data_IF_532448230162
#
_entry.id   IF_532448230162
#
_cell.length_a   1.000
_cell.length_b   1.000
_cell.length_c   1.000
_cell.angle_alpha   90.00
_cell.angle_beta   90.00
_cell.angle_gamma   90.00
#
_symmetry.space_group_name_H-M   'P 1'
#
loop_
_entity.id
_entity.type
_entity.pdbx_description
1 polymer ?
#
# COMPACT_ATOMS: atom_id res chain seq x y z
N UNK A 1 22.98 20.29 -16.66
CA UNK A 1 24.21 19.39 -17.21
C UNK A 1 25.04 19.38 -18.59
N UNK A 2 26.34 19.56 -19.02
CA UNK A 2 26.29 19.04 -20.42
C UNK A 2 26.70 17.96 -20.09
N UNK A 3 26.44 17.08 -21.33
CA UNK A 3 26.82 15.72 -21.89
C UNK A 3 28.05 15.15 -21.38
N UNK A 4 29.22 16.16 -21.47
CA UNK A 4 30.60 15.39 -21.08
C UNK A 4 30.44 15.40 -19.71
N UNK A 5 29.86 16.01 -18.55
CA UNK A 5 29.67 15.53 -17.33
C UNK A 5 28.62 14.16 -16.48
N UNK A 6 27.64 14.00 -17.55
CA UNK A 6 26.92 12.48 -17.49
C UNK A 6 28.50 11.55 -17.99
N UNK A 7 28.57 11.64 -18.95
CA UNK A 7 30.11 10.68 -18.53
C UNK A 7 31.17 10.54 -18.09
N UNK A 8 31.42 11.47 -17.58
CA UNK A 8 32.57 11.59 -16.79
C UNK A 8 31.87 10.72 -15.59
N UNK A 9 30.50 11.15 -15.07
CA UNK A 9 29.90 11.16 -13.65
C UNK A 9 29.82 9.10 -13.67
N UNK A 10 29.40 8.93 -14.97
CA UNK A 10 29.08 7.37 -15.18
C UNK A 10 30.04 6.27 -15.08
N UNK A 11 31.34 7.02 -15.54
CA UNK A 11 32.47 6.31 -15.26
C UNK A 11 33.27 6.14 -14.06
N UNK A 12 33.15 7.46 -13.56
CA UNK A 12 32.94 7.08 -12.41
C UNK A 12 32.19 6.04 -11.23
N UNK A 13 30.93 6.05 -11.63
CA UNK A 13 29.89 5.35 -10.69
C UNK A 13 30.54 3.39 -11.49
N UNK A 14 30.84 3.42 -12.53
CA UNK A 14 31.27 2.27 -13.05
C UNK A 14 32.55 1.71 -13.15
N UNK A 15 33.72 2.60 -12.68
CA UNK A 15 34.83 2.18 -11.61
C UNK A 15 34.27 1.98 -10.49
N UNK A 16 33.43 2.76 -9.76
CA UNK A 16 33.28 2.54 -7.81
C UNK A 16 32.35 1.20 -7.94
N UNK A 17 31.90 0.65 -9.02
CA UNK A 17 31.16 -0.56 -8.73
C UNK A 17 31.80 -1.95 -9.43
N UNK A 18 32.96 -1.66 -10.24
CA UNK A 18 34.38 -2.61 -10.63
C UNK A 18 34.03 -3.29 -9.02
N UNK A 19 35.11 -1.75 -8.22
CA UNK A 19 35.68 -2.06 -7.52
C UNK A 19 34.93 -2.84 -6.40
N UNK A 20 33.58 -2.28 -6.11
CA UNK A 20 32.83 -3.12 -5.05
C UNK A 20 32.35 -4.28 -5.34
N UNK A 21 32.14 -4.58 -6.74
CA UNK A 21 31.86 -5.80 -6.63
C UNK A 21 32.87 -7.33 -7.20
N UNK A 22 34.28 -6.34 -6.71
CA UNK A 22 35.58 -7.21 -7.31
C UNK A 22 35.09 -8.52 -6.11
N UNK A 23 35.54 -8.32 -5.13
CA UNK A 23 35.65 -10.10 -4.54
C UNK A 23 34.63 -10.87 -4.72
N UNK A 24 33.40 -10.48 -5.18
CA UNK A 24 32.34 -11.24 -5.45
C UNK A 24 32.54 -12.17 -6.76
N UNK A 25 32.85 -11.02 -7.89
CA UNK A 25 32.86 -11.45 -9.13
C UNK A 25 33.64 -11.79 -10.21
N UNK A 26 35.27 -11.23 -9.36
CA UNK A 26 36.63 -12.12 -9.54
C UNK A 26 37.12 -13.05 -8.95
N UNK A 27 36.99 -13.19 -7.58
CA UNK A 27 37.44 -14.20 -6.64
C UNK A 27 36.32 -15.73 -6.63
N UNK A 28 36.91 -16.26 -7.61
CA UNK A 28 36.39 -17.68 -7.16
C UNK A 28 37.25 -18.75 -6.44
N UNK A 29 36.80 -18.70 -5.23
CA UNK A 29 37.52 -20.06 -3.83
C UNK A 29 36.90 -21.63 -4.51
N UNK A 30 38.34 -22.83 -5.01
CA UNK A 30 37.49 -23.40 -5.62
C UNK A 30 37.66 -24.59 -4.08
N UNK A 31 36.87 -25.09 -3.21
CA UNK A 31 36.77 -25.62 -1.95
C UNK A 31 37.25 -27.34 -2.33
N UNK A 32 37.16 -27.43 -3.52
CA UNK A 32 37.73 -29.45 -3.89
C UNK A 32 39.37 -29.17 -4.58
N UNK A 33 39.72 -28.23 -4.76
CA UNK A 33 41.18 -28.09 -4.88
C UNK A 33 41.89 -27.23 -3.80
N UNK A 34 41.74 -26.35 -3.27
CA UNK A 34 42.37 -25.42 -2.56
C UNK A 34 42.90 -24.19 -3.14
N UNK A 35 42.02 -24.15 -4.76
CA UNK A 35 42.43 -22.89 -5.40
C UNK A 35 41.78 -22.26 -5.56
N UNK A 36 42.37 -20.83 -5.55
CA UNK A 36 42.09 -19.13 -5.87
C UNK A 36 41.66 -19.23 -7.59
N UNK A 37 40.45 -18.73 -7.91
CA UNK A 37 40.60 -19.18 -9.60
C UNK A 37 39.77 -17.39 -9.74
N UNK A 38 41.07 -16.25 -10.34
CA UNK A 38 40.11 -15.31 -10.54
C UNK A 38 40.01 -14.96 -11.87
N UNK A 39 38.45 -14.17 -11.96
CA UNK A 39 37.94 -14.50 -13.51
C UNK A 39 37.99 -12.83 -13.92
N UNK A 40 39.04 -12.22 -14.41
CA UNK A 40 39.27 -10.84 -14.70
C UNK A 40 37.93 -10.43 -15.92
N UNK A 41 38.29 -11.62 -16.21
CA UNK A 41 36.60 -10.98 -17.52
C UNK A 41 35.86 -10.37 -17.31
N UNK A 42 35.17 -10.98 -15.69
CA UNK A 42 33.66 -10.39 -15.35
C UNK A 42 34.25 -9.43 -14.86
N UNK A 43 35.17 -8.47 -14.61
CA UNK A 43 35.26 -7.30 -14.18
C UNK A 43 34.82 -6.43 -15.18
N UNK A 44 35.61 -6.93 -16.61
CA UNK A 44 35.35 -6.13 -17.53
C UNK A 44 33.90 -5.87 -18.01
N UNK A 45 33.05 -6.68 -18.02
CA UNK A 45 31.53 -6.76 -18.17
C UNK A 45 31.02 -6.37 -16.95
N UNK A 46 31.10 -6.21 -15.95
CA UNK A 46 30.88 -5.36 -14.92
C UNK A 46 30.94 -4.00 -15.45
N UNK A 47 31.79 -3.42 -15.53
CA UNK A 47 32.01 -2.11 -15.87
C UNK A 47 31.62 -1.71 -17.32
N UNK A 48 31.59 -2.53 -17.74
CA UNK A 48 30.95 -2.29 -19.53
C UNK A 48 29.54 -1.89 -19.14
N UNK A 49 28.92 -2.85 -18.56
CA UNK A 49 27.35 -3.04 -18.40
C UNK A 49 27.14 -1.72 -16.61
N UNK A 50 27.90 -1.81 -16.08
CA UNK A 50 27.79 -0.71 -15.26
C UNK A 50 27.44 0.81 -15.59
N UNK A 51 28.66 0.78 -16.47
CA UNK A 51 28.49 2.22 -17.47
C UNK A 51 27.52 2.51 -18.08
N UNK A 52 26.81 1.51 -19.11
CA UNK A 52 26.02 1.43 -19.59
C UNK A 52 24.53 1.78 -19.00
N UNK A 53 24.43 0.95 -18.26
CA UNK A 53 23.46 1.23 -17.41
C UNK A 53 23.32 2.58 -16.46
N UNK A 54 24.57 2.95 -16.05
CA UNK A 54 24.18 4.48 -15.14
C UNK A 54 24.24 5.72 -16.38
N UNK A 55 24.68 5.44 -17.25
CA UNK A 55 24.23 6.11 -18.60
C UNK A 55 22.69 5.96 -18.76
N UNK A 56 22.22 5.72 -19.43
CA UNK A 56 20.69 5.15 -19.46
C UNK A 56 20.39 5.73 -18.26
N UNK A 57 20.49 5.16 -16.57
CA UNK A 57 19.89 5.76 -15.92
C UNK A 57 19.64 7.43 -15.86
N UNK A 58 20.86 7.66 -15.91
CA UNK A 58 20.89 9.30 -16.00
C UNK A 58 20.58 9.86 -17.17
N UNK A 59 20.24 9.63 -17.91
CA UNK A 59 19.77 9.84 -19.14
C UNK A 59 17.80 9.76 -18.85
N UNK A 60 17.26 8.75 -18.42
CA UNK A 60 16.04 9.01 -17.57
C UNK A 60 15.96 9.55 -16.71
N UNK A 61 16.33 10.06 -15.53
CA UNK A 61 16.33 11.07 -14.68
C UNK A 61 16.22 12.26 -14.75
N UNK A 62 16.96 12.60 -16.31
CA UNK A 62 16.93 14.00 -16.18
C UNK A 62 15.56 14.28 -17.39
N UNK A 63 15.13 13.21 -18.05
CA UNK A 63 13.76 13.61 -18.68
C UNK A 63 12.78 13.20 -17.60
N UNK A 64 12.74 12.69 -16.41
CA UNK A 64 12.15 12.93 -15.36
C UNK A 64 11.97 14.54 -14.82
N UNK A 65 13.09 14.52 -14.33
CA UNK A 65 13.39 15.91 -13.78
C UNK A 65 12.88 17.23 -14.43
N UNK A 66 12.83 17.04 -15.89
CA UNK A 66 12.40 17.94 -16.95
C UNK A 66 11.32 18.10 -17.27
N UNK A 67 10.34 16.97 -16.95
CA UNK A 67 9.12 16.94 -16.93
C UNK A 67 8.43 17.34 -15.17
N UNK A 68 9.22 17.02 -14.36
CA UNK A 68 8.92 17.48 -13.60
C UNK A 68 9.52 19.23 -12.94
N UNK A 69 9.66 19.70 -13.90
CA UNK A 69 9.72 20.97 -14.06
C UNK A 69 8.96 22.17 -14.72
N UNK A 70 8.32 21.08 -15.58
CA UNK A 70 7.11 21.42 -16.68
C UNK A 70 5.66 21.13 -15.86
N UNK A 71 5.90 20.07 -14.94
CA UNK A 71 4.42 20.00 -14.34
C UNK A 71 4.25 21.03 -13.21
N UNK A 72 4.57 22.00 -13.12
CA UNK A 72 4.65 23.14 -11.95
C UNK A 72 3.42 23.66 -12.79
N UNK A 73 3.14 23.54 -14.34
CA UNK A 73 1.57 24.16 -14.48
C UNK A 73 0.66 22.99 -14.82
N UNK A 74 -0.20 22.58 -14.00
CA UNK A 74 -1.66 21.75 -14.12
C UNK A 74 -2.23 20.90 -14.57
N UNK A 75 -1.04 19.72 -14.73
CA UNK A 75 -1.61 18.64 -15.51
C UNK A 75 -2.14 17.83 -14.58
N UNK A 76 -3.34 17.93 -14.41
CA UNK A 76 -4.36 16.91 -14.24
C UNK A 76 -3.85 15.51 -14.68
N UNK A 77 -3.47 14.14 -13.67
CA UNK A 77 -3.20 13.23 -14.43
C UNK A 77 -4.69 12.71 -15.63
N UNK A 78 -4.05 12.03 -16.56
CA UNK A 78 -4.79 11.51 -17.93
C UNK A 78 -6.26 10.98 -17.49
N UNK A 79 -5.89 10.07 -15.79
CA UNK A 79 -7.00 8.87 -15.40
C UNK A 79 -7.91 10.04 -14.59
N UNK A 80 -7.53 11.05 -14.28
CA UNK A 80 -8.41 11.85 -13.02
C UNK A 80 -8.93 12.77 -14.08
N UNK A 81 -8.48 12.81 -15.40
CA UNK A 81 -9.47 14.05 -16.64
C UNK A 81 -10.34 12.92 -17.06
N UNK A 82 -9.94 11.49 -16.97
CA UNK A 82 -11.11 10.77 -17.93
C UNK A 82 -12.48 10.07 -17.00
N UNK A 83 -11.75 9.77 -15.88
CA UNK A 83 -12.52 9.93 -14.46
C UNK A 83 -13.50 10.79 -14.10
N UNK A 84 -12.96 12.56 -14.63
CA UNK A 84 -13.79 13.25 -14.50
C UNK A 84 -15.16 13.59 -15.42
N UNK A 85 -14.89 13.07 -16.84
CA UNK A 85 -15.34 13.03 -17.65
C UNK A 85 -16.71 12.01 -17.41
N UNK A 86 -18.18 12.51 -16.85
CA UNK A 86 -19.44 11.80 -16.54
C UNK A 86 -19.84 10.77 -18.00
N UNK A 87 -19.63 10.93 -19.19
CA UNK A 87 -20.03 10.29 -20.43
C UNK A 87 -19.39 9.12 -20.39
N UNK A 88 -17.63 9.30 -20.10
CA UNK A 88 -16.70 8.14 -20.34
C UNK A 88 -16.82 7.62 -19.18
N UNK A 89 -17.24 8.15 -17.71
CA UNK A 89 -16.80 7.73 -16.08
C UNK A 89 -17.63 6.40 -16.27
N UNK A 90 -18.77 6.64 -16.36
CA UNK A 90 -19.82 5.53 -16.04
C UNK A 90 -19.91 4.07 -17.49
N UNK A 91 -19.76 4.43 -18.69
CA UNK A 91 -19.31 2.90 -19.33
C UNK A 91 -18.07 2.37 -18.90
N UNK A 92 -17.22 2.86 -18.61
CA UNK A 92 -15.66 2.79 -18.27
C UNK A 92 -16.24 1.66 -16.80
N UNK A 93 -16.82 2.21 -15.45
CA UNK A 93 -17.00 1.72 -14.18
C UNK A 93 -17.72 0.62 -14.68
N UNK A 94 -18.84 0.50 -15.55
CA UNK A 94 -19.77 -0.58 -16.03
C UNK A 94 -18.95 -1.90 -16.22
N UNK A 95 -18.03 -1.24 -17.30
CA UNK A 95 -17.28 -2.23 -18.12
C UNK A 95 -15.98 -2.60 -16.98
N UNK A 96 -15.90 -2.26 -15.88
CA UNK A 96 -14.77 -2.69 -14.78
C UNK A 96 -15.71 -3.53 -13.74
N UNK A 97 -17.07 -3.22 -13.76
CA UNK A 97 -17.86 -3.82 -12.76
C UNK A 97 -18.39 -5.29 -13.36
N UNK A 98 -18.77 -5.33 -14.95
CA UNK A 98 -18.22 -6.45 -15.18
C UNK A 98 -17.61 -7.34 -15.70
N UNK A 99 -16.00 -6.88 -15.62
CA UNK A 99 -15.06 -7.40 -15.26
C UNK A 99 -15.17 -8.57 -14.58
N UNK A 100 -15.12 -7.42 -12.71
CA UNK A 100 -14.38 -7.84 -11.99
C UNK A 100 -15.74 -9.23 -11.41
N UNK A 101 -17.02 -9.11 -12.00
CA UNK A 101 -18.12 -9.95 -11.69
C UNK A 101 -17.83 -11.48 -12.83
N UNK A 102 -17.53 -10.81 -13.95
CA UNK A 102 -17.24 -12.36 -14.67
C UNK A 102 -15.95 -13.17 -14.50
N UNK A 103 -15.14 -12.77 -13.89
CA UNK A 103 -13.54 -12.86 -13.39
C UNK A 103 -13.36 -14.25 -12.75
N UNK A 104 -14.74 -14.82 -11.73
CA UNK A 104 -14.33 -15.98 -10.93
C UNK A 104 -15.54 -16.87 -12.04
N UNK A 105 -15.84 -16.57 -12.62
CA UNK A 105 -16.48 -17.60 -13.83
C UNK A 105 -15.82 -18.05 -14.93
N UNK A 106 -15.16 -17.17 -15.12
CA UNK A 106 -14.22 -17.01 -16.65
C UNK A 106 -13.08 -17.98 -16.77
N UNK A 107 -12.15 -17.41 -14.96
CA UNK A 107 -10.72 -18.18 -15.27
C UNK A 107 -10.43 -18.98 -13.88
N UNK A 108 -9.54 -20.16 -13.18
CA UNK A 108 -9.41 -21.16 -12.96
C UNK A 108 -9.73 -20.63 -11.57
N UNK A 109 -9.92 -21.57 -10.43
CA UNK A 109 -9.96 -21.27 -9.14
C UNK A 109 -8.83 -21.18 -8.70
N UNK A 110 -7.35 -21.25 -9.36
CA UNK A 110 -6.34 -20.53 -8.50
C UNK A 110 -5.96 -19.15 -8.87
N UNK A 111 -6.56 -18.74 -10.07
CA UNK A 111 -6.60 -17.00 -10.74
C UNK A 111 -7.26 -16.09 -9.93
N UNK A 112 -8.95 -16.87 -9.77
CA UNK A 112 -9.42 -16.37 -8.45
C UNK A 112 -8.87 -16.42 -7.08
N UNK A 113 -7.84 -17.08 -6.90
CA UNK A 113 -8.03 -16.92 -5.31
C UNK A 113 -6.20 -15.86 -5.49
N UNK A 114 -5.68 -15.90 -6.21
CA UNK A 114 -4.49 -15.17 -6.53
C UNK A 114 -5.30 -13.03 -6.52
N UNK A 115 -6.59 -13.50 -7.39
CA UNK A 115 -7.20 -12.15 -7.23
C UNK A 115 -7.48 -11.72 -5.57
N UNK A 116 -8.41 -12.63 -5.00
CA UNK A 116 -9.02 -12.40 -3.76
C UNK A 116 -7.79 -12.13 -2.82
N UNK A 117 -6.53 -12.30 -3.20
CA UNK A 117 -4.96 -11.84 -2.34
C UNK A 117 -5.10 -10.80 -2.28
N UNK A 118 -5.07 -10.39 -3.62
CA UNK A 118 -4.63 -9.05 -4.25
C UNK A 118 -5.80 -7.62 -3.94
N UNK A 119 -7.37 -8.35 -3.88
CA UNK A 119 -8.09 -7.42 -3.31
C UNK A 119 -7.88 -7.07 -1.65
N UNK A 120 -7.63 -8.19 -0.76
CA UNK A 120 -7.52 -8.28 0.31
C UNK A 120 -6.30 -6.79 0.69
N UNK A 121 -5.21 -7.03 0.00
CA UNK A 121 -3.89 -6.31 -0.07
C UNK A 121 -4.82 -5.18 -0.41
N UNK A 122 -5.69 -4.79 -1.53
CA UNK A 122 -6.28 -3.53 -1.81
C UNK A 122 -6.80 -2.74 -0.27
N UNK A 123 -7.71 -3.34 -0.22
CA UNK A 123 -8.32 -3.31 1.32
C UNK A 123 -7.39 -2.57 2.62
N UNK A 124 -6.43 -3.70 2.29
CA UNK A 124 -5.28 -3.23 4.09
C UNK A 124 -4.61 -2.09 3.67
N UNK A 125 -4.16 -1.89 2.19
CA UNK A 125 -4.01 -0.72 1.82
C UNK A 125 -4.23 0.82 1.42
N UNK A 126 -5.63 0.38 1.45
CA UNK A 126 -6.66 1.60 1.42
C UNK A 126 -6.81 1.78 3.32
N UNK A 127 -6.78 1.10 3.74
CA UNK A 127 -6.92 1.15 5.71
C UNK A 127 -5.11 1.70 6.12
N UNK A 128 -4.57 1.29 5.78
CA UNK A 128 -2.82 1.73 5.75
C UNK A 128 -3.17 3.15 5.39
N UNK A 129 -3.85 3.79 4.01
CA UNK A 129 -3.54 4.68 3.50
C UNK A 129 -3.88 6.32 4.24
N UNK A 130 -4.73 5.51 5.05
CA UNK A 130 -5.58 6.39 6.09
C UNK A 130 -4.59 7.20 6.99
N UNK A 131 -3.85 5.76 7.86
CA UNK A 131 -2.44 6.40 8.70
C UNK A 131 -1.32 6.98 7.80
N UNK A 132 -0.49 6.57 6.92
CA UNK A 132 0.78 6.68 6.12
C UNK A 132 -0.21 8.06 4.97
N UNK A 133 -0.97 7.91 4.30
CA UNK A 133 -1.21 8.64 3.44
C UNK A 133 -2.30 9.80 3.72
N UNK A 134 -3.05 9.94 4.21
CA UNK A 134 -3.79 10.70 5.31
C UNK A 134 -3.12 11.60 6.05
N UNK A 135 -3.00 11.07 7.46
CA UNK A 135 -2.60 11.65 8.51
C UNK A 135 -0.85 11.90 8.51
N UNK A 136 0.03 11.13 7.59
CA UNK A 136 1.64 11.72 7.14
C UNK A 136 2.42 10.48 8.97
N UNK A 137 1.70 9.61 9.02
CA UNK A 137 1.77 8.54 10.02
C UNK A 137 2.72 7.58 9.80
N UNK A 138 3.96 6.78 10.01
CA UNK A 138 4.69 6.06 9.58
C UNK A 138 4.19 4.83 10.16
N UNK A 139 3.55 3.68 10.03
CA UNK A 139 2.93 2.45 10.43
C UNK A 139 3.35 1.16 9.90
N UNK A 140 4.77 0.49 10.92
CA UNK A 140 5.31 -0.53 10.15
C UNK A 140 4.65 -1.35 11.22
N UNK A 141 3.97 -1.17 11.90
CA UNK A 141 3.63 -2.18 12.97
C UNK A 141 2.17 -2.72 12.51
N UNK A 142 1.42 -2.40 11.47
CA UNK A 142 0.13 -2.56 10.36
C UNK A 142 -0.23 -4.06 10.78
N UNK A 143 0.45 -4.95 10.39
CA UNK A 143 0.86 -6.38 10.35
C UNK A 143 -0.07 -7.23 11.67
N UNK A 144 -0.03 -6.08 12.95
CA UNK A 144 -0.38 -6.18 14.51
C UNK A 144 -2.17 -6.34 14.35
N UNK A 145 -2.40 -5.34 13.93
CA UNK A 145 -4.04 -5.37 13.60
C UNK A 145 -4.56 -6.11 12.93
N UNK A 146 -3.92 -6.20 11.66
CA UNK A 146 -4.17 -7.31 10.86
C UNK A 146 -4.03 -9.32 11.27
N UNK A 147 -3.35 -9.18 12.60
CA UNK A 147 -3.12 -10.59 13.12
C UNK A 147 -3.88 -10.64 14.27
N UNK A 148 -4.32 -9.82 15.08
CA UNK A 148 -5.57 -9.22 15.92
C UNK A 148 -6.99 -9.65 15.45
N UNK A 149 -7.04 -9.09 14.08
CA UNK A 149 -8.93 -9.66 13.75
C UNK A 149 -8.64 -11.07 12.98
N UNK A 150 -7.84 -12.03 12.41
CA UNK A 150 -7.17 -12.96 12.05
C UNK A 150 -7.62 -13.97 13.03
N UNK A 151 -6.77 -13.77 14.28
CA UNK A 151 -6.97 -14.38 15.78
C UNK A 151 -8.44 -14.25 16.36
N UNK A 152 -9.13 -13.16 16.23
CA UNK A 152 -10.46 -12.88 16.71
C UNK A 152 -11.12 -13.60 15.53
N UNK A 153 -11.24 -13.88 14.75
CA UNK A 153 -11.80 -15.04 13.95
C UNK A 153 -11.62 -16.70 13.88
N UNK A 154 -10.51 -16.73 14.17
CA UNK A 154 -10.05 -18.29 14.53
C UNK A 154 -11.24 -18.47 16.10
N UNK A 155 -10.31 -17.80 17.12
CA UNK A 155 -10.37 -18.01 18.15
C UNK A 155 -12.35 -18.46 18.80
N UNK A 156 -12.83 -17.08 17.84
CA UNK A 156 -13.89 -16.97 18.73
C UNK A 156 -15.41 -17.83 17.64
N UNK A 157 -14.53 -18.15 16.61
CA UNK A 157 -14.94 -19.30 15.90
C UNK A 157 -14.85 -20.98 16.65
N UNK A 158 -14.08 -21.16 17.22
CA UNK A 158 -13.41 -22.10 17.55
C UNK A 158 -13.73 -22.34 18.94
N UNK A 159 -13.86 -21.06 19.58
CA UNK A 159 -14.62 -21.58 21.31
C UNK A 159 -16.31 -21.38 21.64
N UNK A 160 -16.76 -20.16 20.32
CA UNK A 160 -18.10 -19.52 20.42
C UNK A 160 -19.12 -20.27 19.23
N UNK A 161 -18.28 -20.59 18.59
CA UNK A 161 -18.87 -21.13 17.12
C UNK A 161 -19.45 -19.84 16.53
N UNK A 162 -19.05 -18.75 16.59
CA UNK A 162 -19.08 -17.53 16.12
C UNK A 162 -19.32 -17.29 14.57
N UNK A 163 -20.29 -17.01 14.21
CA UNK A 163 -20.13 -16.91 12.25
C UNK A 163 -19.71 -16.42 12.16
N UNK A 164 -18.84 -16.16 10.44
CA UNK A 164 -18.20 -14.92 10.07
C UNK A 164 -18.90 -13.66 10.23
N UNK A 165 -20.04 -13.57 9.62
CA UNK A 165 -20.73 -12.04 10.03
C UNK A 165 -20.86 -11.76 11.31
N UNK A 166 -20.81 -12.57 12.52
CA UNK A 166 -20.65 -12.06 13.73
C UNK A 166 -19.34 -11.53 14.05
N UNK A 167 -18.36 -12.14 13.32
CA UNK A 167 -17.04 -12.03 13.86
C UNK A 167 -16.60 -10.71 12.99
N UNK A 168 -16.66 -10.54 12.08
CA UNK A 168 -16.25 -9.23 10.80
C UNK A 168 -16.53 -8.03 12.04
N UNK A 169 -17.82 -7.54 11.95
CA UNK A 169 -17.76 -6.24 12.54
C UNK A 169 -17.27 -6.46 14.27
N UNK A 170 -17.36 -7.47 14.78
CA UNK A 170 -16.70 -7.37 16.23
C UNK A 170 -15.03 -7.11 16.31
N UNK A 171 -14.19 -7.89 15.13
CA UNK A 171 -13.03 -7.65 14.95
C UNK A 171 -12.39 -6.22 14.12
N UNK A 172 -13.96 -5.69 13.83
CA UNK A 172 -13.67 -4.46 13.46
C UNK A 172 -13.53 -3.30 14.40
N UNK A 173 -13.96 -3.54 15.61
CA UNK A 173 -14.24 -3.04 17.21
C UNK A 173 -12.97 -3.36 17.63
N UNK A 174 -12.08 -4.83 17.56
CA UNK A 174 -10.93 -4.66 18.25
C UNK A 174 -9.78 -4.66 17.37
N UNK A 175 -10.05 -3.79 16.18
CA UNK A 175 -8.93 -3.59 15.63
C UNK A 175 -8.82 -2.36 16.11
N UNK A 176 -9.83 -1.39 16.33
CA UNK A 176 -10.43 0.06 16.64
C UNK A 176 -9.65 -0.33 18.24
N UNK A 177 -10.23 -0.54 18.79
CA UNK A 177 -9.52 -0.53 20.45
C UNK A 177 -7.86 -0.96 20.37
N UNK A 178 -7.49 -1.79 20.15
CA UNK A 178 -6.14 -2.14 19.85
C UNK A 178 -5.75 -0.77 19.26
N UNK A 179 -5.63 -0.61 17.91
CA UNK A 179 -5.68 0.72 17.36
C UNK A 179 -5.51 1.83 18.09
N UNK A 180 -7.00 2.11 19.39
CA UNK A 180 -6.72 3.14 20.05
C UNK A 180 -5.22 2.64 21.16
N UNK A 181 -5.55 1.67 21.81
CA UNK A 181 -4.74 1.03 22.80
C UNK A 181 -3.07 1.32 22.29
N UNK A 182 -2.83 1.03 20.95
CA UNK A 182 -1.19 1.44 20.16
C UNK A 182 -1.57 2.81 19.95
N UNK A 183 -2.34 3.96 19.75
CA UNK A 183 -2.37 5.02 19.39
C UNK A 183 -1.80 5.63 20.78
N UNK A 184 -2.69 5.47 21.85
CA UNK A 184 -2.33 6.17 23.10
C UNK A 184 -0.89 6.57 23.51
N UNK A 185 0.14 5.14 23.52
CA UNK A 185 1.44 5.40 23.92
C UNK A 185 2.27 5.80 22.63
N UNK A 186 2.42 5.51 21.50
CA UNK A 186 2.80 5.64 20.23
C UNK A 186 2.61 7.78 19.75
N UNK A 187 1.79 8.01 20.46
CA UNK A 187 1.56 9.37 20.13
C UNK A 187 2.10 10.53 20.51
N UNK A 188 3.03 10.11 21.65
CA UNK A 188 4.29 10.97 22.08
C UNK A 188 5.55 11.33 21.28
N UNK A 189 5.29 10.46 20.27
CA UNK A 189 6.65 10.23 19.23
C UNK A 189 6.83 10.89 18.08
N UNK A 190 7.38 10.94 17.73
CA UNK A 190 7.66 11.97 16.13
C UNK A 190 8.42 11.45 14.93
N UNK A 191 7.63 11.33 13.39
CA UNK A 191 8.44 10.85 12.79
C UNK A 191 8.96 9.43 12.86
N UNK A 192 10.27 8.93 13.00
CA UNK A 192 11.00 7.75 12.46
C UNK A 192 10.88 7.35 14.30
N UNK A 193 10.58 7.49 15.32
CA UNK A 193 10.56 6.69 16.62
C UNK A 193 8.93 6.07 16.52
N UNK A 194 8.49 6.79 15.58
CA UNK A 194 6.80 6.38 15.39
C UNK A 194 6.61 4.54 14.90
N UNK A 195 7.71 4.96 13.79
CA UNK A 195 8.34 3.59 13.39
C UNK A 195 8.49 2.41 13.72
N UNK A 196 9.33 2.86 14.28
CA UNK A 196 10.13 2.17 15.43
C UNK A 196 9.43 1.11 16.39
N UNK A 197 8.39 1.90 16.89
CA UNK A 197 7.45 1.45 18.08
C UNK A 197 6.36 0.47 17.59
N UNK A 198 6.16 1.22 16.46
CA UNK A 198 4.80 0.27 15.68
C UNK A 198 5.47 -1.03 14.83
N UNK A 199 6.40 -1.31 14.72
CA UNK A 199 7.34 -2.02 14.40
C UNK A 199 7.41 -3.52 15.64
N UNK A 200 8.44 -2.59 16.76
CA UNK A 200 7.98 -3.30 18.01
C UNK A 200 6.81 -3.81 18.37
N UNK A 201 5.37 -2.96 18.39
CA UNK A 201 4.32 -3.48 18.64
C UNK A 201 3.98 -4.93 18.05
N UNK A 202 3.88 -4.52 16.44
CA UNK A 202 3.93 -5.60 15.35
C UNK A 202 4.59 -7.17 16.25
N UNK A 203 5.81 -7.31 15.99
CA UNK A 203 6.47 -8.37 16.96
C UNK A 203 6.31 -8.46 17.96
N UNK A 204 5.55 -7.87 19.19
CA UNK A 204 5.33 -8.38 20.55
C UNK A 204 4.09 -9.09 20.41
N UNK A 205 3.21 -8.34 19.38
CA UNK A 205 1.63 -9.62 19.06
C UNK A 205 2.37 -10.63 18.23
N UNK A 206 3.22 -10.59 17.55
CA UNK A 206 3.91 -12.13 17.18
C UNK A 206 4.30 -12.97 18.39
N UNK A 207 5.38 -12.53 18.76
CA UNK A 207 5.83 -13.18 19.94
C UNK A 207 5.15 -13.88 21.21
N UNK A 208 4.15 -12.51 21.25
CA UNK A 208 2.62 -13.32 22.60
C UNK A 208 1.96 -14.24 21.71
N UNK A 209 1.59 -14.37 20.57
CA UNK A 209 1.14 -15.55 20.00
C UNK A 209 1.84 -16.37 19.65
N UNK A 210 3.04 -15.88 19.43
CA UNK A 210 3.80 -17.58 19.44
C UNK A 210 4.15 -18.44 20.65
N UNK A 211 4.06 -17.66 21.61
CA UNK A 211 4.79 -18.56 23.07
C UNK A 211 3.22 -18.79 23.88
N UNK A 212 2.36 -17.58 23.45
CA UNK A 212 1.05 -17.97 24.51
C UNK A 212 0.27 -19.20 24.25
N UNK A 213 0.61 -20.49 24.05
CA UNK A 213 0.00 -21.55 23.58
C UNK A 213 -0.98 -22.24 23.83
N UNK A 214 -1.74 -21.45 25.36
CA UNK A 214 -2.84 -21.78 25.89
C UNK A 214 -4.08 -20.75 25.01
N UNK A 215 -3.59 -19.42 24.58
CA UNK A 215 -4.34 -18.79 24.02
C UNK A 215 -4.53 -19.02 22.48
N UNK A 216 -3.80 -19.04 21.67
CA UNK A 216 -3.83 -19.06 20.34
C UNK A 216 -2.62 -20.77 20.01
N UNK A 217 -2.39 -21.61 20.54
CA UNK A 217 -1.81 -22.66 20.05
C UNK A 217 -0.71 -22.71 19.40
N UNK A 218 0.42 -21.88 19.77
CA UNK A 218 1.50 -21.21 19.71
C UNK A 218 1.98 -21.65 18.13
N UNK A 219 3.01 -21.91 17.55
CA UNK A 219 3.40 -22.34 16.31
C UNK A 219 2.90 -23.09 15.68
N UNK A 220 2.15 -24.07 16.35
CA UNK A 220 0.98 -25.09 15.64
C UNK A 220 0.08 -24.45 15.00
N UNK A 221 -0.59 -22.92 15.43
CA UNK A 221 -1.48 -22.12 14.80
C UNK A 221 -2.95 -22.74 15.22
N UNK A 222 -4.11 -22.47 14.73
CA UNK A 222 -5.20 -22.62 14.63
C UNK A 222 -5.54 -23.49 12.99
N UNK A 223 -6.23 -24.43 12.55
CA UNK A 223 -6.91 -24.96 11.77
C UNK A 223 -7.98 -25.06 11.79
N UNK A 224 -8.86 -25.45 10.71
CA UNK A 224 -10.00 -26.11 10.54
C UNK A 224 -11.10 -24.81 10.93
N UNK A 225 -10.64 -23.34 10.17
CA UNK A 225 -10.98 -22.21 10.03
C UNK A 225 -12.57 -22.58 9.35
N UNK A 226 -13.29 -22.21 9.61
CA UNK A 226 -14.83 -22.52 8.80
C UNK A 226 -14.82 -21.49 7.66
N UNK A 227 -15.22 -21.91 6.21
CA UNK A 227 -15.01 -20.57 5.47
C UNK A 227 -16.67 -19.59 5.79
N UNK A 228 -16.47 -18.80 4.68
CA UNK A 228 -18.05 -17.84 5.39
C UNK A 228 -19.17 -18.95 4.77
N UNK A 229 -20.78 -19.29 5.46
CA UNK A 229 -21.39 -19.13 4.98
C UNK A 229 -22.28 -18.35 4.74
N UNK A 230 -23.31 -18.47 3.82
CA UNK A 230 -24.90 -17.72 3.74
C UNK A 230 -25.97 -18.33 4.41
N UNK A 231 -26.28 -18.09 5.48
CA UNK A 231 -27.13 -18.25 6.58
C UNK A 231 -27.10 -19.99 6.76
N UNK A 232 -26.17 -20.36 6.78
CA UNK A 232 -26.50 -22.20 7.11
C UNK A 232 -26.13 -22.93 5.90
N UNK A 233 -25.96 -22.15 4.80
CA UNK A 233 -26.00 -23.39 3.59
C UNK A 233 -24.45 -22.91 3.67
N UNK A 234 -24.11 -24.39 3.02
CA UNK A 234 -22.38 -24.95 2.80
C UNK A 234 -22.61 -24.96 1.37
N UNK A 235 -21.67 -24.41 0.70
CA UNK A 235 -21.02 -24.11 -0.57
C UNK A 235 -20.10 -25.21 -0.68
N UNK A 236 -20.17 -26.21 -2.27
CA UNK A 236 -19.11 -26.51 -2.48
C UNK A 236 -18.05 -25.76 -2.28
N UNK A 237 -16.42 -26.79 -2.38
CA UNK A 237 -15.61 -25.94 -2.27
C UNK A 237 -15.13 -25.05 -3.78
N UNK A 238 -15.72 -25.16 -4.83
CA UNK A 238 -15.28 -23.70 -5.89
C UNK A 238 -16.19 -22.69 -5.62
N UNK A 239 -18.02 -23.32 -4.89
CA UNK A 239 -18.68 -22.31 -4.65
C UNK A 239 -18.40 -21.12 -3.39
N UNK A 240 -17.83 -21.87 -2.65
CA UNK A 240 -17.14 -20.91 -1.29
C UNK A 240 -16.13 -20.10 -1.88
N UNK A 241 -15.08 -20.22 -2.86
CA UNK A 241 -14.05 -19.63 -3.23
C UNK A 241 -14.84 -18.35 -4.07
N UNK A 242 -16.05 -18.36 -5.11
CA UNK A 242 -16.46 -17.54 -5.58
C UNK A 242 -17.44 -16.92 -4.86
N UNK A 243 -17.59 -17.48 -3.79
CA UNK A 243 -18.54 -16.85 -2.79
C UNK A 243 -18.02 -15.66 -2.32
N UNK A 244 -16.41 -16.09 -1.75
CA UNK A 244 -15.22 -15.04 -0.72
C UNK A 244 -14.89 -13.94 -1.43
N UNK A 245 -14.80 -14.35 -3.10
CA UNK A 245 -14.58 -13.03 -3.59
C UNK A 245 -15.61 -12.04 -3.90
N UNK A 246 -17.35 -12.46 -4.11
CA UNK A 246 -17.79 -11.47 -3.76
C UNK A 246 -17.72 -10.73 -2.59
N UNK A 247 -17.79 -11.15 -1.54
CA UNK A 247 -17.64 -10.81 -0.62
C UNK A 247 -16.57 -9.71 0.03
N UNK A 248 -15.59 -10.00 -0.59
CA UNK A 248 -14.22 -9.27 -0.80
C UNK A 248 -14.43 -7.99 -1.75
N UNK A 249 -15.30 -8.28 -2.51
CA UNK A 249 -15.19 -7.37 -3.70
C UNK A 249 -16.23 -5.97 -2.90
N UNK A 250 -17.60 -6.61 -2.00
CA UNK A 250 -18.29 -5.85 -1.68
C UNK A 250 -17.48 -4.87 -0.33
N UNK A 251 -16.71 -5.97 0.06
CA UNK A 251 -15.33 -4.92 1.39
C UNK A 251 -14.60 -4.09 0.86
N UNK A 252 -14.35 -4.46 -0.51
CA UNK A 252 -13.49 -3.34 -1.14
C UNK A 252 -14.05 -1.85 -1.27
N UNK A 253 -15.57 -2.36 -2.06
CA UNK A 253 -16.32 -1.56 -2.39
C UNK A 253 -16.24 -0.45 -1.06
N UNK A 254 -17.11 -1.01 -0.13
CA UNK A 254 -17.04 -0.71 1.16
C UNK A 254 -15.75 0.24 1.52
N UNK A 255 -14.74 0.39 1.73
CA UNK A 255 -13.71 0.43 2.42
C UNK A 255 -13.54 1.72 0.93
N UNK A 256 -13.43 1.56 -0.01
CA UNK A 256 -13.43 2.83 -1.00
C UNK A 256 -14.37 3.90 -0.62
N UNK A 257 -15.91 3.83 -0.41
CA UNK A 257 -16.68 4.59 -0.23
C UNK A 257 -16.69 5.48 1.10
N UNK A 258 -16.19 4.83 2.36
CA UNK A 258 -15.81 5.02 3.61
C UNK A 258 -14.63 5.61 3.23
N UNK A 259 -13.14 5.32 3.00
CA UNK A 259 -12.08 6.10 2.25
C UNK A 259 -12.59 7.33 2.18
N UNK A 260 -13.12 7.45 1.05
CA UNK A 260 -13.40 8.58 0.00
C UNK A 260 -14.87 9.63 0.95
N UNK A 261 -15.36 8.79 1.80
CA UNK A 261 -16.13 10.04 2.39
C UNK A 261 -15.55 10.22 3.62
N UNK A 262 -14.54 9.95 4.29
CA UNK A 262 -13.54 10.25 5.37
C UNK A 262 -12.32 11.06 5.15
N UNK A 263 -12.19 10.90 4.22
CA UNK A 263 -11.02 12.27 3.40
C UNK A 263 -11.81 13.68 3.02
N UNK A 264 -13.02 13.87 2.54
CA UNK A 264 -13.64 14.75 2.36
C UNK A 264 -14.38 15.14 3.74
N UNK A 265 -14.18 14.58 5.02
CA UNK A 265 -15.05 14.93 5.74
C UNK A 265 -14.00 16.16 6.76
N UNK A 266 -14.63 16.22 8.06
CA UNK A 266 -13.88 17.50 8.85
C UNK A 266 -12.72 16.85 9.64
N UNK A 267 -12.89 15.49 9.82
CA UNK A 267 -11.64 14.47 10.48
C UNK A 267 -10.99 14.17 9.46
N UNK A 268 -10.64 14.15 7.98
CA UNK A 268 -9.81 13.82 7.34
C UNK A 268 -9.15 14.86 6.94
N UNK A 269 -9.99 15.92 6.70
CA UNK A 269 -9.13 17.51 6.75
C UNK A 269 -7.79 17.68 7.45
N UNK A 270 -8.69 17.62 9.08
CA UNK A 270 -7.67 17.71 9.88
C UNK A 270 -6.76 17.21 9.65
N UNK A 271 -6.64 15.86 9.58
CA UNK A 271 -5.58 14.82 8.86
C UNK A 271 -4.22 15.54 8.48
N UNK A 272 -5.22 15.86 7.01
CA UNK A 272 -4.12 16.25 5.65
C UNK A 272 -3.29 17.72 6.63
N UNK A 273 -4.07 18.43 7.39
CA UNK A 273 -3.87 19.62 7.74
C UNK A 273 -2.76 19.18 8.28
N UNK A 274 -2.66 18.36 9.92
CA UNK A 274 -1.66 17.67 10.45
C UNK A 274 -0.99 17.23 10.13
N UNK A 275 -0.49 17.00 8.86
CA UNK A 275 0.39 16.08 8.20
C UNK A 275 1.17 17.21 7.44
N UNK A 276 0.67 18.02 6.81
CA UNK A 276 1.19 19.55 6.18
C UNK A 276 2.03 20.18 7.37
N UNK A 277 1.53 20.59 8.55
CA UNK A 277 2.29 21.34 9.61
C UNK A 277 1.91 20.98 10.52
N UNK A 278 2.20 20.75 11.52
CA UNK A 278 1.48 20.40 12.77
C UNK A 278 1.04 21.29 14.03
N UNK A 279 2.51 22.55 13.98
CA UNK A 279 2.25 23.44 14.61
C UNK A 279 1.83 24.35 14.46
N UNK A 280 1.44 24.66 12.93
CA UNK A 280 0.26 25.73 12.98
C UNK A 280 -0.89 25.30 13.05
N UNK A 281 -1.41 23.96 12.70
CA UNK A 281 -2.55 23.01 13.14
C UNK A 281 -2.81 23.31 14.86
N UNK A 282 -2.15 22.64 15.77
CA UNK A 282 -1.97 23.18 16.91
C UNK A 282 -2.13 24.68 17.81
N UNK A 283 -1.76 25.66 16.87
CA UNK A 283 -1.93 27.19 16.86
C UNK A 283 -3.54 27.18 16.55
N UNK A 284 -4.11 26.86 15.37
CA UNK A 284 -5.48 26.86 14.59
C UNK A 284 -6.39 26.05 15.81
N UNK A 285 -5.88 25.69 16.78
CA UNK A 285 -7.31 24.98 18.08
C UNK A 285 -7.17 22.88 17.57
N UNK A 286 -6.65 22.57 16.61
CA UNK A 286 -6.42 21.28 16.69
C UNK A 286 -5.91 20.49 17.49
N UNK A 287 -6.28 19.15 18.47
CA UNK A 287 -6.11 18.74 19.09
C UNK A 287 -4.81 17.34 18.19
N UNK A 288 -3.97 17.46 18.03
CA UNK A 288 -3.24 16.37 17.71
C UNK A 288 -3.16 14.90 18.04
N UNK A 289 -3.28 15.01 19.60
CA UNK A 289 -3.89 13.56 19.92
C UNK A 289 -4.99 13.13 19.54
N UNK A 290 -6.04 13.45 19.37
CA UNK A 290 -7.29 13.25 19.25
C UNK A 290 -7.43 13.06 17.57
N UNK A 291 -6.49 13.65 16.92
CA UNK A 291 -6.38 13.79 15.52
C UNK A 291 -5.48 12.38 14.89
N UNK A 292 -4.71 12.15 15.66
CA UNK A 292 -3.34 11.21 15.05
C UNK A 292 -4.19 9.88 15.65
N UNK A 293 -5.03 10.09 16.83
CA UNK A 293 -5.66 8.79 17.85
C UNK A 293 -7.27 8.14 16.23
N UNK A 294 -7.51 8.91 15.98
CA UNK A 294 -8.54 8.20 14.81
C UNK A 294 -8.36 8.03 13.61
N UNK A 295 -6.92 8.77 13.17
CA UNK A 295 -6.24 7.91 12.36
C UNK A 295 -5.96 6.86 12.24
N UNK A 296 -4.95 6.47 13.21
CA UNK A 296 -4.58 4.76 13.85
C UNK A 296 -6.01 4.24 14.28
N UNK A 297 -7.23 4.40 15.13
CA UNK A 297 -7.85 3.04 15.06
C UNK A 297 -9.02 3.25 13.87
N UNK A 298 -8.84 3.96 12.55
CA UNK A 298 -9.51 3.91 11.65
C UNK A 298 -9.04 2.99 10.49
N UNK A 299 -7.82 3.24 10.56
CA UNK A 299 -6.62 2.03 9.65
C UNK A 299 -6.67 1.22 10.25
N UNK A 300 -6.85 1.20 11.81
CA UNK A 300 -6.64 -0.88 12.22
C UNK A 300 -7.73 -1.08 11.94
N UNK A 301 -9.13 -0.80 12.20
CA UNK A 301 -10.21 -1.56 12.35
C UNK A 301 -10.09 -1.94 10.15
N UNK A 302 -9.94 -1.15 9.50
CA UNK A 302 -9.83 -2.24 8.19
C UNK A 302 -8.46 -3.32 7.94
N UNK A 303 -7.59 -3.34 8.66
CA UNK A 303 -6.49 -4.23 9.07
C UNK A 303 -7.33 -5.29 9.61
N UNK A 304 -8.09 -5.42 10.51
CA UNK A 304 -8.71 -6.26 11.28
C UNK A 304 -9.49 -6.91 10.37
N UNK A 305 -10.24 -6.51 9.86
CA UNK A 305 -11.12 -6.87 9.09
C UNK A 305 -10.42 -7.86 7.61
N UNK A 306 -8.92 -7.39 7.31
CA UNK A 306 -8.08 -7.97 6.38
C UNK A 306 -7.96 -9.04 6.98
N UNK A 307 -8.05 -9.38 8.22
CA UNK A 307 -7.32 -10.71 8.95
C UNK A 307 -8.64 -11.45 8.95
N UNK A 308 -9.96 -11.19 9.14
CA UNK A 308 -11.05 -12.17 9.54
C UNK A 308 -10.92 -12.76 7.77
N UNK A 309 -10.42 -12.06 7.11
CA UNK A 309 -10.94 -12.56 5.23
C UNK A 309 -9.60 -13.46 5.11
N UNK A 310 -8.66 -13.20 5.73
CA UNK A 310 -7.76 -13.86 5.15
C UNK A 310 -7.64 -15.49 5.92
N UNK A 311 -8.24 -15.30 7.31
CA UNK A 311 -8.20 -16.44 8.02
C UNK A 311 -9.33 -17.39 7.41
N UNK A 312 -10.23 -16.79 6.98
CA UNK A 312 -11.45 -17.85 6.25
C UNK A 312 -11.26 -18.08 4.80
N UNK A 313 -10.16 -17.45 4.29
CA UNK A 313 -9.78 -17.61 3.22
C UNK A 313 -8.85 -19.02 3.25
N UNK A 314 -7.68 -19.19 3.90
CA UNK A 314 -6.58 -19.89 3.95
C UNK A 314 -6.92 -20.95 5.21
N UNK A 315 -7.99 -21.12 5.60
CA UNK A 315 -8.57 -22.03 6.92
C UNK A 315 -7.99 -22.69 7.84
N UNK A 316 -6.48 -21.73 8.04
CA UNK A 316 -5.56 -22.21 8.99
C UNK A 316 -4.28 -20.95 9.04
N UNK A 317 -4.31 -20.19 10.24
CA UNK A 317 -3.76 -19.07 10.56
C UNK A 317 -2.61 -19.71 11.65
N UNK A 318 -1.25 -19.64 11.70
CA UNK A 318 -0.02 -19.29 12.17
C UNK A 318 0.76 -18.34 12.39
N UNK A 319 1.25 -17.64 13.60
CA UNK A 319 1.97 -16.22 13.92
C UNK A 319 2.67 -16.22 12.75
N UNK A 320 3.45 -17.16 12.31
CA UNK A 320 4.67 -16.75 11.58
C UNK A 320 3.71 -16.28 9.93
N UNK A 321 2.30 -16.53 9.99
CA UNK A 321 1.80 -15.31 8.55
C UNK A 321 2.03 -14.09 9.04
N UNK A 322 2.01 -13.72 10.40
CA UNK A 322 1.92 -12.02 10.37
C UNK A 322 3.70 -11.32 10.75
N UNK A 323 4.37 -11.23 9.72
CA UNK A 323 5.49 -10.87 10.34
C UNK A 323 5.60 -9.47 9.60
N UNK A 324 6.76 -9.21 10.14
CA UNK A 324 7.04 -7.59 9.36
C UNK A 324 7.45 -7.37 7.60
N UNK A 325 7.25 -8.31 7.41
CA UNK A 325 7.66 -8.73 5.66
C UNK A 325 6.48 -8.58 5.33
N UNK A 326 5.37 -9.01 5.61
CA UNK A 326 3.86 -8.31 5.17
C UNK A 326 3.56 -7.48 5.33
N UNK A 327 4.07 -6.38 7.03
CA UNK A 327 3.78 -5.13 7.22
C UNK A 327 4.48 -4.48 5.87
N UNK A 328 5.51 -4.55 5.28
CA UNK A 328 6.46 -3.69 4.39
C UNK A 328 5.91 -3.63 3.45
N UNK A 329 5.09 -5.00 3.02
CA UNK A 329 4.68 -5.53 1.71
C UNK A 329 3.45 -4.47 1.49
N UNK A 330 2.62 -4.74 2.31
CA UNK A 330 1.22 -3.62 2.35
C UNK A 330 1.83 -1.74 2.68
N UNK A 331 2.95 -1.42 3.53
CA UNK A 331 3.51 -0.07 2.71
C UNK A 331 3.79 0.23 1.77
N UNK A 332 4.65 -0.97 1.27
CA UNK A 332 5.06 -0.49 0.16
C UNK A 332 4.10 -0.90 -1.73
N UNK A 333 2.75 -1.07 -1.09
CA UNK A 333 1.40 -0.76 -2.39
C UNK A 333 0.90 0.24 -1.91
N UNK A 334 1.35 1.52 -0.49
CA UNK A 334 0.64 2.44 -0.22
C UNK A 334 1.43 3.07 -1.12
N UNK A 335 2.87 3.11 -0.64
CA UNK A 335 3.88 4.03 -1.05
C UNK A 335 4.28 4.12 -2.82
N UNK A 336 4.27 3.22 -3.39
CA UNK A 336 4.47 3.03 -4.64
C UNK A 336 3.18 3.41 -5.62
N UNK A 337 2.26 2.98 -5.08
CA UNK A 337 0.53 2.87 -5.52
C UNK A 337 0.39 4.82 -5.52
N UNK A 338 1.30 5.48 -4.38
CA UNK A 338 1.10 6.74 -4.36
C UNK A 338 0.18 7.31 -2.61
N UNK A 339 0.88 7.82 -1.92
CA UNK A 339 0.15 8.22 -0.69
C UNK A 339 -0.85 9.43 -1.08
N UNK A 340 -1.82 8.83 -0.08
CA UNK A 340 -2.69 9.82 -0.23
C UNK A 340 -3.86 9.65 -1.47
N UNK A 341 -3.36 8.76 -2.36
CA UNK A 341 -4.17 8.85 -3.67
C UNK A 341 -5.25 7.49 -3.44
N UNK A 342 -6.45 7.06 -3.56
CA UNK A 342 -6.89 5.85 -2.96
C UNK A 342 -7.16 5.06 -4.75
N UNK A 343 -7.12 5.40 -5.54
CA UNK A 343 -7.12 4.73 -6.89
C UNK A 343 -5.25 4.41 -7.02
N UNK A 344 -4.28 5.12 -6.89
CA UNK A 344 -3.04 4.77 -6.86
C UNK A 344 -2.55 3.57 -5.86
N UNK A 345 -2.97 3.73 -4.61
CA UNK A 345 -2.99 2.32 -3.70
C UNK A 345 -3.93 1.11 -4.19
N UNK A 346 -4.94 1.40 -5.19
CA UNK A 346 -5.85 -0.07 -5.40
C UNK A 346 -4.67 -0.50 -6.59
N UNK A 347 -3.93 0.81 -7.58
CA UNK A 347 -3.16 -0.09 -8.56
C UNK A 347 -1.80 -0.29 -7.83
N UNK A 348 -1.77 -0.09 -7.23
CA UNK A 348 -0.55 -0.58 -6.55
C UNK A 348 -0.50 -1.90 -5.76
N UNK A 349 -1.63 -2.20 -5.33
CA UNK A 349 -1.87 -3.42 -4.73
C UNK A 349 -1.78 -4.37 -5.89
N UNK A 350 -2.81 -4.19 -6.81
CA UNK A 350 -3.00 -4.98 -8.28
C UNK A 350 -1.22 -5.77 -8.42
N UNK A 351 -0.60 -4.24 -9.22
CA UNK A 351 0.68 -4.55 -9.41
C UNK A 351 1.52 -5.59 -8.71
N UNK A 352 1.92 -4.84 -7.25
CA UNK A 352 2.58 -5.87 -6.27
C UNK A 352 1.98 -7.22 -5.92
N UNK A 353 0.66 -7.60 -6.29
CA UNK A 353 0.16 -8.72 -5.37
C UNK A 353 0.18 -9.78 -7.25
N UNK A 354 -0.03 -9.26 -8.08
CA UNK A 354 -0.09 -9.95 -9.30
C UNK A 354 0.98 -10.10 -9.87
N UNK A 355 1.98 -9.16 -10.01
CA UNK A 355 3.05 -9.25 -10.52
C UNK A 355 4.31 -10.22 -10.48
N UNK A 356 4.59 -10.45 -9.19
CA UNK A 356 5.10 -11.23 -8.87
C UNK A 356 4.96 -13.16 -9.35
N UNK A 357 3.33 -13.20 -9.25
CA UNK A 357 2.63 -14.20 -9.21
C UNK A 357 2.65 -14.69 -10.70
N UNK A 358 2.65 -13.53 -11.65
CA UNK A 358 2.74 -14.30 -13.10
C UNK A 358 4.43 -14.45 -13.35
N UNK A 359 5.25 -14.25 -13.00
CA UNK A 359 6.35 -14.24 -12.99
C UNK A 359 7.02 -15.19 -12.46
N UNK A 360 6.14 -16.25 -11.44
CA UNK A 360 6.26 -17.65 -10.98
C UNK A 360 6.90 -18.48 -11.68
N UNK A 361 7.09 -18.23 -13.36
CA UNK A 361 7.54 -19.65 -13.79
C UNK A 361 9.45 -18.81 -13.96
N UNK A 362 9.05 -17.78 -13.57
CA UNK A 362 11.00 -17.21 -13.20
C UNK A 362 11.37 -17.50 -11.72
N UNK A 363 10.70 -17.93 -11.16
CA UNK A 363 11.18 -18.80 -9.92
C UNK A 363 12.33 -17.68 -9.13
N UNK A 364 13.16 -18.44 -9.49
CA UNK A 364 14.82 -17.59 -9.13
C UNK A 364 15.15 -15.91 -9.08
N UNK A 365 13.94 -15.23 -10.43
CA UNK A 365 14.30 -14.02 -11.04
C UNK A 365 13.54 -13.12 -9.68
N UNK A 366 12.71 -13.85 -9.44
CA UNK A 366 10.97 -13.11 -8.96
C UNK A 366 11.25 -12.29 -7.74
N UNK A 367 12.19 -12.51 -6.93
CA UNK A 367 12.28 -11.41 -5.88
C UNK A 367 13.26 -10.28 -6.13
N UNK A 368 14.00 -10.40 -7.37
CA UNK A 368 15.02 -9.16 -7.73
C UNK A 368 13.75 -8.58 -8.83
N UNK A 369 13.42 -8.98 -9.67
CA UNK A 369 12.44 -8.54 -10.49
C UNK A 369 11.66 -7.72 -9.65
N UNK A 370 10.96 -7.70 -9.06
CA UNK A 370 10.26 -7.45 -7.62
C UNK A 370 10.83 -6.29 -7.45
N UNK A 371 11.83 -6.34 -6.46
CA UNK A 371 12.85 -5.32 -6.19
C UNK A 371 12.93 -4.44 -7.11
N UNK A 372 13.86 -4.79 -7.79
CA UNK A 372 13.58 -3.87 -9.50
C UNK A 372 12.88 -3.07 -9.90
N UNK A 373 11.71 -3.63 -9.97
CA UNK A 373 10.37 -2.71 -10.21
C UNK A 373 9.90 -1.80 -8.98
N UNK A 374 10.21 -1.97 -8.01
CA UNK A 374 9.97 -0.86 -6.75
C UNK A 374 10.85 -0.15 -6.33
N UNK A 375 12.29 -0.12 -7.08
CA UNK A 375 13.20 0.91 -6.82
C UNK A 375 13.07 1.83 -8.21
N UNK A 376 12.64 1.12 -9.41
CA UNK A 376 12.02 1.84 -10.85
C UNK A 376 10.57 2.62 -10.50
N UNK A 377 10.54 2.25 -9.95
CA UNK A 377 8.92 3.15 -9.13
C UNK A 377 9.05 4.24 -8.59
N UNK A 378 9.89 4.11 -7.43
CA UNK A 378 10.12 5.12 -6.88
C UNK A 378 10.67 6.14 -7.71
N UNK A 379 12.04 5.99 -7.92
CA UNK A 379 12.61 6.62 -8.41
C UNK A 379 11.97 7.91 -10.06
N UNK A 380 11.30 6.82 -10.52
CA UNK A 380 10.73 7.29 -12.02
C UNK A 380 9.31 8.22 -11.83
N UNK A 381 8.91 7.70 -10.29
CA UNK A 381 7.61 7.99 -10.27
C UNK A 381 7.81 8.38 -8.28
N UNK A 382 8.08 9.54 -8.13
CA UNK A 382 8.59 9.56 -6.43
C UNK A 382 7.03 9.56 -6.15
N UNK A 383 5.95 10.14 -6.35
CA UNK A 383 4.87 10.65 -5.80
C UNK A 383 3.72 9.20 -6.16
N UNK A 384 4.22 7.94 -6.55
CA UNK A 384 3.43 6.89 -6.50
C UNK A 384 3.06 6.87 -8.54
N UNK A 385 2.48 5.53 -8.28
CA UNK A 385 1.83 5.46 -9.77
C UNK A 385 1.11 6.58 -10.35
N UNK A 386 0.36 7.04 -9.14
CA UNK A 386 -1.26 7.55 -9.31
C UNK A 386 -1.27 8.88 -8.26
N UNK A 387 -0.87 10.27 -8.47
CA UNK A 387 -0.78 11.17 -7.97
C UNK A 387 -2.13 11.63 -7.17
N UNK A 388 -1.96 12.03 -5.97
CA UNK A 388 -2.93 12.74 -4.99
C UNK A 388 -3.43 13.83 -5.53
N UNK A 389 -4.97 14.27 -6.48
CA UNK A 389 -5.05 15.69 -6.81
C UNK A 389 -5.81 16.10 -5.36
N UNK A 390 -5.62 17.61 -5.00
CA UNK A 390 -5.84 18.46 -4.11
C UNK A 390 -7.08 18.62 -4.82
N UNK A 391 -8.05 18.71 -4.08
CA UNK A 391 -9.36 19.21 -4.56
C UNK A 391 -9.37 20.79 -3.92
N UNK A 392 -9.23 21.78 -4.87
CA UNK A 392 -9.45 22.89 -4.38
C UNK A 392 -10.66 23.76 -4.48
N UNK A 393 -11.34 23.74 -3.55
CA UNK A 393 -12.87 24.29 -3.25
C UNK A 393 -12.29 25.95 -3.55
N UNK A 394 -12.10 26.22 -5.17
CA UNK A 394 -12.62 28.09 -5.48
C UNK A 394 -14.21 28.58 -4.98
N UNK A 395 -13.86 29.03 -3.88
CA UNK A 395 -15.57 30.13 -3.14
C UNK A 395 -15.43 31.01 -4.35
N UNK A 396 -16.41 30.71 -5.57
CA UNK A 396 -16.70 32.51 -6.37
C UNK A 396 -17.54 33.23 -5.30
N UNK A 397 -16.99 34.07 -4.97
CA UNK A 397 -17.62 34.98 -3.99
C UNK A 397 -18.98 35.85 -5.67
N UNK A 398 -20.48 35.66 -5.04
CA UNK A 398 -21.04 36.59 -6.17
C UNK A 398 -20.42 37.58 -6.00
N UNK A 399 -20.17 38.09 -7.31
CA UNK A 399 -20.06 39.79 -7.23
C UNK A 399 -21.71 40.31 -7.35
N UNK A 400 -21.58 41.32 -6.74
CA UNK A 400 -22.74 42.23 -5.95
C UNK A 400 -23.16 42.66 -7.15
N UNK A 401 -24.20 42.80 -7.55
CA UNK A 401 -24.93 43.76 -8.66
C UNK A 401 -25.59 44.54 -8.59
N UNK A 402 -24.83 45.80 -8.66
CA UNK A 402 -24.63 46.84 -8.35
C UNK A 402 -23.24 47.89 -8.61
N UNK A 403 -23.28 47.74 -10.41
CA UNK A 403 -22.56 49.25 -10.90
C UNK A 403 -23.96 49.68 -11.79
N UNK A 404 -24.88 50.49 -11.39
CA UNK A 404 -25.91 51.20 -12.40
C UNK A 404 -24.51 52.22 -13.37
N UNK A 405 -25.03 52.05 -14.57
CA UNK A 405 -24.59 52.99 -15.33
C UNK A 405 -24.36 54.50 -15.00
N UNK A 406 -23.52 55.24 -15.39
CA UNK A 406 -23.00 56.74 -15.31
C UNK A 406 -22.11 56.39 -16.38
N UNK A 407 -22.06 57.02 -17.98
CA UNK A 407 -21.80 56.95 -19.16
C UNK A 407 -22.07 58.42 -19.12
N UNK A 408 -21.10 59.43 -18.94
CA UNK A 408 -20.95 61.04 -19.97
C UNK A 408 -19.80 61.26 -19.53
N UNK A 409 -19.28 62.00 -20.64
CA UNK A 409 -18.77 62.03 -21.86
C UNK A 409 -17.48 62.38 -22.01
N UNK A 410 -16.97 62.15 -23.05
CA UNK A 410 -15.84 63.08 -24.66
C UNK A 410 -14.56 64.34 -23.73
N UNK A 411 -13.96 63.62 -24.39
CA UNK A 411 -12.55 64.90 -24.89
C UNK A 411 -12.99 66.09 -24.89
N UNK A 412 -12.08 66.41 -23.83
CA UNK A 412 -10.87 67.58 -24.30
C UNK A 412 -10.15 67.90 -22.87
#
# INVERSE_FOLDING_TARGET
MPIKQQLKQSLIIAFWFMILTFPIMVIKVNTIHNTIVFRWSNLLWVGVLSFFASWLWNYFLRRTEARKKSDIDEDIPLIHRFLQNNRFRRPFLGLLAAFFIAYPFVFPMYHTSIMISALVYVMLGLGLNIVVGLAGLLDLGYVAFYAVGAYAYALLNLHFGLSFWMVLPISALLGTLFGVLLGYPVLRLRGDYLAIVTLGFGEIIRIVLENWDEFSNGPRGISDIPAPTFFGHQFNQDNTMIYIYFIVIALVLMTIFFVNRLENSKIGRAWIALRDDEIACQAMGIDKFKTKLTAFALGATWAAMGGVIFAAKTSYINPMSFTIWESITILCVVVIGGMGSAVGVIAGALVLILLPEYLRAVAEYRMLVFGALQVIVMVFKPDGLIKSVRKVYTFKTSQEPHQEKIVHGTHT
#
